data_IF_597927409719
#
_entry.id   IF_597927409719
#
_cell.length_a   1.000
_cell.length_b   1.000
_cell.length_c   1.000
_cell.angle_alpha   90.00
_cell.angle_beta   90.00
_cell.angle_gamma   90.00
#
_symmetry.space_group_name_H-M   'P 1'
#
loop_
_entity.id
_entity.type
_entity.pdbx_description
1 polymer ?
#
# COMPACT_ATOMS: atom_id res chain seq x y z
N UNK A 1 25.96 -14.67 -2.97
CA UNK A 1 25.73 -15.15 -1.07
C UNK A 1 26.12 -13.76 -0.98
N UNK A 2 25.49 -13.32 0.56
CA UNK A 2 25.62 -12.03 1.33
C UNK A 2 25.62 -12.42 2.71
N UNK A 3 26.59 -11.30 3.69
CA UNK A 3 26.47 -11.46 5.12
C UNK A 3 25.13 -11.24 5.25
N UNK A 4 24.72 -11.74 6.68
CA UNK A 4 23.44 -11.44 7.52
C UNK A 4 23.99 -10.74 8.84
N UNK A 5 22.96 -10.43 9.56
CA UNK A 5 23.60 -9.67 10.22
C UNK A 5 23.77 -10.51 11.71
N UNK A 6 24.35 -11.63 11.73
CA UNK A 6 24.57 -12.79 12.62
C UNK A 6 26.30 -12.91 12.22
N UNK A 7 26.84 -12.51 11.16
CA UNK A 7 28.01 -12.51 9.86
C UNK A 7 28.64 -13.71 9.30
N UNK A 8 26.85 -14.34 8.93
CA UNK A 8 27.13 -15.57 8.35
C UNK A 8 26.85 -15.27 7.03
N UNK A 9 27.19 -16.37 5.90
CA UNK A 9 27.27 -15.78 4.23
C UNK A 9 25.09 -16.81 4.19
N UNK A 10 24.36 -16.32 3.83
CA UNK A 10 23.16 -16.60 3.15
C UNK A 10 23.06 -16.25 1.89
N UNK A 11 21.80 -16.96 1.13
CA UNK A 11 21.64 -16.67 -0.13
C UNK A 11 20.32 -15.18 -0.17
N UNK A 12 20.94 -14.65 -1.02
CA UNK A 12 19.86 -13.03 -1.04
C UNK A 12 18.51 -13.44 -1.90
N UNK A 13 17.72 -13.18 -0.97
CA UNK A 13 16.18 -13.38 -1.49
C UNK A 13 15.89 -12.42 -2.83
N UNK A 14 15.56 -13.09 -3.74
CA UNK A 14 15.20 -12.24 -4.76
C UNK A 14 13.66 -10.74 -4.51
N UNK A 15 14.02 -9.69 -5.14
CA UNK A 15 13.03 -8.48 -4.91
C UNK A 15 11.75 -8.95 -4.65
N UNK A 16 10.77 -9.91 -5.78
CA UNK A 16 9.88 -10.39 -6.03
C UNK A 16 9.55 -11.16 -4.73
N UNK A 17 10.06 -12.23 -4.47
CA UNK A 17 9.87 -12.72 -3.34
C UNK A 17 9.90 -12.83 -2.10
N UNK A 18 10.46 -11.12 -1.71
CA UNK A 18 10.92 -10.27 -0.68
C UNK A 18 9.70 -9.49 -0.58
N UNK A 19 8.57 -9.02 -1.92
CA UNK A 19 7.26 -8.22 -1.77
C UNK A 19 6.70 -9.10 -1.21
N UNK A 20 6.54 -10.40 -1.86
CA UNK A 20 5.50 -11.15 -1.13
C UNK A 20 5.58 -11.45 0.51
N UNK A 21 6.82 -11.93 0.57
CA UNK A 21 7.40 -11.94 2.15
C UNK A 21 6.41 -10.67 2.99
N UNK A 22 6.48 -9.34 2.35
CA UNK A 22 6.71 -8.03 2.94
C UNK A 22 4.82 -8.31 3.43
N UNK A 23 4.38 -8.37 2.02
CA UNK A 23 2.87 -8.12 1.61
C UNK A 23 1.94 -9.31 2.63
N UNK A 24 2.74 -10.36 3.02
CA UNK A 24 1.94 -11.27 3.91
C UNK A 24 2.12 -11.20 5.07
N UNK A 25 3.41 -10.96 5.62
CA UNK A 25 3.68 -10.68 7.03
C UNK A 25 3.49 -9.71 7.19
N UNK A 26 3.84 -8.32 6.34
CA UNK A 26 3.78 -6.52 7.04
C UNK A 26 5.11 -6.84 7.57
N UNK A 27 5.36 -5.63 8.40
CA UNK A 27 6.21 -4.83 9.33
C UNK A 27 6.10 -4.95 10.23
N UNK A 28 5.40 -5.61 11.12
CA UNK A 28 5.12 -5.26 12.28
C UNK A 28 5.64 -6.22 13.52
N UNK A 29 6.77 -7.44 12.89
CA UNK A 29 7.73 -7.69 13.76
C UNK A 29 8.61 -7.61 13.43
N UNK A 30 9.50 -6.92 14.57
CA UNK A 30 11.23 -6.27 14.86
C UNK A 30 11.10 -7.91 14.74
N UNK A 31 12.17 -8.20 13.62
CA UNK A 31 13.53 -9.85 13.33
C UNK A 31 14.08 -9.20 14.84
N UNK A 32 14.27 -10.87 15.57
CA UNK A 32 15.62 -10.72 16.66
C UNK A 32 16.55 -9.64 16.35
N UNK A 33 16.88 -9.59 15.58
CA UNK A 33 18.16 -8.47 14.93
C UNK A 33 17.79 -7.41 14.31
N UNK A 34 16.67 -7.02 14.07
CA UNK A 34 16.28 -5.40 13.55
C UNK A 34 14.86 -4.74 14.16
N UNK A 35 14.69 -3.40 13.95
CA UNK A 35 13.59 -2.44 14.63
C UNK A 35 12.71 -2.20 13.61
N UNK A 36 11.48 -2.20 14.13
CA UNK A 36 10.27 -2.01 13.21
C UNK A 36 10.26 -0.83 12.12
N UNK A 37 11.18 -0.02 12.43
CA UNK A 37 11.83 1.44 11.50
C UNK A 37 12.42 0.89 10.38
N UNK A 38 13.52 0.55 10.92
CA UNK A 38 14.47 -0.16 10.05
C UNK A 38 14.20 -1.06 9.15
N UNK A 39 12.99 -2.24 9.26
CA UNK A 39 12.46 -2.86 8.24
C UNK A 39 11.32 -2.35 7.48
N UNK A 40 10.31 -1.59 8.00
CA UNK A 40 9.64 -0.45 7.30
C UNK A 40 10.35 0.25 5.85
N UNK A 41 11.83 0.47 6.40
CA UNK A 41 12.66 1.20 5.20
C UNK A 41 13.07 0.20 3.92
N UNK A 42 13.28 -1.04 4.56
CA UNK A 42 13.89 -1.84 3.63
C UNK A 42 13.02 -2.50 2.89
N UNK A 43 11.54 -3.01 3.40
CA UNK A 43 10.52 -2.95 2.74
C UNK A 43 10.18 -1.75 1.71
N UNK A 44 10.43 -0.53 2.04
CA UNK A 44 9.93 0.25 1.04
C UNK A 44 10.77 0.21 -0.02
N UNK A 45 12.00 0.28 0.16
CA UNK A 45 13.65 0.25 -1.29
C UNK A 45 13.05 -1.07 -2.07
N UNK A 46 12.90 -2.37 -1.36
CA UNK A 46 12.54 -3.45 -2.24
C UNK A 46 10.87 -3.32 -2.83
N UNK A 47 9.87 -2.59 -2.70
CA UNK A 47 8.77 -1.94 -3.38
C UNK A 47 9.38 -1.00 -4.47
N UNK A 48 10.09 -0.39 -3.78
CA UNK A 48 11.01 0.97 -4.92
C UNK A 48 11.44 -0.19 -6.32
N UNK A 49 12.26 -0.90 -5.88
CA UNK A 49 12.88 -1.91 -7.05
C UNK A 49 12.21 -2.65 -7.63
N UNK A 50 11.03 -2.70 -6.99
CA UNK A 50 10.12 -4.00 -7.84
C UNK A 50 9.24 -3.43 -9.05
N UNK A 51 8.92 -2.04 -8.40
CA UNK A 51 8.50 -0.95 -9.18
C UNK A 51 9.04 -0.29 -10.04
N UNK A 52 10.39 -0.58 -9.97
CA UNK A 52 11.51 -0.24 -11.46
C UNK A 52 11.97 -1.00 -12.41
N UNK A 53 11.76 -2.52 -12.14
CA UNK A 53 11.77 -3.81 -12.52
C UNK A 53 10.85 -3.77 -13.55
N UNK A 54 9.69 -4.05 -12.57
CA UNK A 54 8.12 -4.16 -13.38
C UNK A 54 6.83 -4.03 -12.75
N UNK A 55 6.74 -2.52 -13.05
CA UNK A 55 5.35 -1.47 -12.04
C UNK A 55 4.03 -2.74 -12.24
N UNK A 56 4.01 -3.02 -13.36
CA UNK A 56 2.84 -3.45 -13.67
C UNK A 56 2.31 -4.83 -12.77
N UNK A 57 3.28 -6.01 -12.73
CA UNK A 57 3.16 -6.93 -12.27
C UNK A 57 3.41 -6.98 -10.76
N UNK A 58 4.44 -5.78 -10.62
CA UNK A 58 4.16 -5.52 -9.36
C UNK A 58 2.62 -4.72 -8.42
N UNK A 59 2.16 -3.64 -9.08
CA UNK A 59 0.61 -3.51 -8.62
C UNK A 59 -0.64 -4.80 -8.80
N UNK A 60 -0.18 -5.69 -9.91
CA UNK A 60 -1.05 -6.94 -10.02
C UNK A 60 -1.04 -7.77 -8.84
N UNK A 61 0.01 -8.27 -8.50
CA UNK A 61 0.79 -8.90 -7.25
C UNK A 61 0.33 -8.54 -6.00
N UNK A 62 0.56 -6.93 -5.86
CA UNK A 62 -0.17 -6.16 -4.43
C UNK A 62 -1.92 -6.16 -4.70
N UNK A 63 -2.14 -5.99 -5.54
CA UNK A 63 -3.81 -6.22 -5.65
C UNK A 63 -4.61 -7.74 -5.33
N UNK A 64 -3.57 -8.97 -5.86
CA UNK A 64 -3.99 -10.00 -5.26
C UNK A 64 -3.59 -10.87 -4.56
N UNK A 65 -2.31 -10.13 -3.84
CA UNK A 65 -2.41 -10.31 -2.27
C UNK A 65 -3.63 -9.66 -1.29
N UNK A 66 -4.11 -8.87 -1.70
CA UNK A 66 -5.13 -7.83 -1.17
C UNK A 66 -6.42 -8.88 -1.39
N UNK A 67 -6.84 -8.85 -2.76
CA UNK A 67 -8.21 -9.33 -2.91
C UNK A 67 -8.78 -10.78 -2.45
N UNK A 68 -6.81 -12.03 -2.62
CA UNK A 68 -7.99 -13.18 -1.94
C UNK A 68 -7.48 -13.18 -0.79
N UNK A 69 -7.16 -12.21 0.09
CA UNK A 69 -6.99 -12.17 1.51
C UNK A 69 -6.06 -13.03 2.31
N UNK A 70 -4.71 -13.09 1.60
CA UNK A 70 -3.44 -14.02 1.79
C UNK A 70 -2.43 -13.53 3.01
N UNK A 71 -2.51 -11.84 3.51
CA UNK A 71 -2.10 -11.66 4.11
C UNK A 71 -2.67 -11.24 5.62
N UNK A 72 -2.17 -11.15 6.82
CA UNK A 72 -2.78 -11.16 7.82
C UNK A 72 -3.40 -9.83 7.86
N UNK A 73 -2.86 -9.61 7.76
CA UNK A 73 -2.96 -7.48 7.96
C UNK A 73 -3.00 -6.78 6.45
N UNK A 74 -3.68 -6.02 5.82
CA UNK A 74 -4.25 -5.14 4.20
C UNK A 74 -2.96 -4.31 4.41
N UNK A 75 -2.50 -3.60 5.36
CA UNK A 75 -1.94 -2.71 5.41
C UNK A 75 -0.58 -2.41 4.68
N UNK A 76 0.47 -3.65 4.57
CA UNK A 76 1.22 -4.12 3.61
C UNK A 76 1.31 -3.63 1.84
N UNK A 77 0.05 -4.10 1.97
CA UNK A 77 -0.81 -3.64 0.59
C UNK A 77 -1.25 -2.68 0.17
N UNK A 78 -1.98 -2.26 1.47
CA UNK A 78 -2.07 -0.46 0.67
C UNK A 78 -0.74 0.45 0.85
N UNK A 79 0.26 0.06 1.69
CA UNK A 79 1.53 1.19 1.44
C UNK A 79 1.94 0.80 0.42
N UNK A 80 2.28 -0.21 -0.29
CA UNK A 80 2.88 -0.54 -1.43
C UNK A 80 1.95 -0.06 -2.87
N UNK A 81 0.98 -0.12 -2.55
CA UNK A 81 0.01 0.45 -3.57
C UNK A 81 0.02 2.34 -3.38
N UNK A 82 0.04 2.73 -2.09
CA UNK A 82 0.48 3.91 -2.33
C UNK A 82 2.16 4.72 -2.60
N UNK A 83 3.19 3.62 -2.50
CA UNK A 83 4.30 3.94 -3.73
C UNK A 83 4.19 3.77 -5.03
N UNK A 84 3.18 2.83 -5.40
CA UNK A 84 2.75 2.69 -6.76
C UNK A 84 2.33 3.98 -7.14
N UNK A 85 1.53 4.58 -6.37
CA UNK A 85 0.48 5.54 -7.37
C UNK A 85 1.61 6.54 -6.84
N UNK A 86 3.02 6.73 -6.32
CA UNK A 86 3.40 8.36 -6.41
C UNK A 86 4.57 7.96 -6.85
N UNK A 87 5.52 6.86 -6.85
CA UNK A 87 6.90 6.98 -7.58
C UNK A 87 7.21 5.89 -8.70
N UNK A 88 5.77 4.93 -9.19
CA UNK A 88 5.84 4.49 -10.62
C UNK A 88 5.83 5.38 -11.67
N UNK A 89 5.91 4.86 -13.12
CA UNK A 89 6.09 5.59 -14.12
C UNK A 89 4.29 5.71 -14.38
N UNK A 90 4.07 6.21 -15.48
CA UNK A 90 2.51 6.82 -15.96
C UNK A 90 1.70 5.42 -15.59
N UNK A 91 2.10 4.83 -16.45
CA UNK A 91 1.03 3.07 -16.64
C UNK A 91 1.23 2.53 -15.31
N UNK A 92 2.39 2.57 -14.70
CA UNK A 92 1.93 2.30 -13.32
C UNK A 92 1.29 2.75 -12.09
N UNK A 93 0.90 4.23 -12.49
CA UNK A 93 0.58 4.66 -11.45
C UNK A 93 -1.03 4.08 -12.05
N UNK A 94 -1.34 4.68 -13.09
CA UNK A 94 -2.44 4.12 -13.39
C UNK A 94 -3.37 2.89 -12.92
N UNK A 95 -2.83 1.55 -13.39
CA UNK A 95 -2.51 0.65 -12.66
C UNK A 95 -3.16 0.64 -11.29
N UNK A 96 -2.30 1.26 -10.40
CA UNK A 96 -2.55 1.43 -8.39
C UNK A 96 -3.53 2.10 -8.64
N UNK A 97 -3.82 3.19 -9.61
CA UNK A 97 -5.13 3.94 -8.89
C UNK A 97 -6.56 2.72 -9.67
N UNK A 98 -6.65 1.84 -10.45
CA UNK A 98 -7.47 1.01 -10.99
C UNK A 98 -7.20 0.01 -9.72
N UNK A 99 -6.19 -0.39 -9.17
CA UNK A 99 -6.31 -1.47 -8.50
C UNK A 99 -6.56 -0.89 -6.89
N UNK A 100 -7.21 0.77 -6.74
CA UNK A 100 -7.37 1.16 -5.77
C UNK A 100 -8.72 0.23 -5.11
N UNK A 101 -9.71 0.34 -5.26
CA UNK A 101 -10.99 -0.34 -4.76
C UNK A 101 -10.74 -1.77 -4.70
N UNK A 102 -10.11 -2.47 -4.83
CA UNK A 102 -9.82 -4.05 -4.64
C UNK A 102 -8.93 -4.25 -3.52
N UNK A 103 -7.78 -3.01 -3.30
CA UNK A 103 -6.78 -2.80 -2.32
C UNK A 103 -7.87 -2.14 -1.13
N UNK A 104 -8.32 -1.26 -0.84
CA UNK A 104 -9.18 -1.05 0.10
C UNK A 104 -10.63 -0.74 -0.08
N UNK A 105 -11.35 -1.61 0.51
CA UNK A 105 -12.31 -1.94 0.39
C UNK A 105 -12.86 -1.82 1.58
N UNK A 106 -12.63 -0.90 2.24
CA UNK A 106 -13.26 -0.10 3.47
C UNK A 106 -13.10 1.49 3.39
N UNK A 107 -14.13 2.55 4.22
CA UNK A 107 -12.66 3.39 4.74
C UNK A 107 -11.80 3.65 5.37
N UNK A 108 -11.48 2.40 6.14
CA UNK A 108 -9.82 2.30 6.79
C UNK A 108 -9.14 2.22 6.16
N UNK A 109 -9.18 1.35 5.22
CA UNK A 109 -7.83 1.24 4.25
C UNK A 109 -7.79 2.61 3.34
N UNK A 110 -9.13 3.35 2.96
CA UNK A 110 -9.10 4.38 1.81
C UNK A 110 -7.88 5.65 2.55
N UNK A 111 -8.36 5.77 4.30
CA UNK A 111 -7.75 6.60 4.75
C UNK A 111 -6.25 6.16 5.38
N UNK A 112 -6.20 4.93 5.43
CA UNK A 112 -4.72 4.37 5.53
C UNK A 112 -3.31 4.67 4.33
N UNK A 113 -4.52 4.45 2.72
CA UNK A 113 -3.39 4.96 1.68
C UNK A 113 -3.32 6.38 1.62
N UNK A 114 -4.66 6.93 1.89
CA UNK A 114 -4.45 8.59 1.72
C UNK A 114 -3.50 8.92 2.86
N UNK A 115 -2.84 8.40 4.19
CA UNK A 115 -2.30 9.43 5.25
C UNK A 115 -0.82 8.62 4.49
N UNK A 116 -1.06 7.29 3.87
CA UNK A 116 0.15 7.18 2.53
C UNK A 116 1.06 7.63 2.16
N UNK A 117 0.22 8.36 0.87
CA UNK A 117 -0.15 9.10 0.18
C UNK A 117 0.35 10.59 0.67
N UNK A 118 -0.21 10.55 1.52
CA UNK A 118 0.77 12.03 1.91
C UNK A 118 2.06 12.40 2.14
N UNK A 119 2.77 11.50 2.38
CA UNK A 119 4.16 11.87 3.37
C UNK A 119 5.16 11.18 1.98
N UNK A 120 4.29 10.29 0.97
CA UNK A 120 5.19 10.46 -0.19
C UNK A 120 5.16 11.56 -1.59
N UNK A 121 4.57 12.72 -1.32
CA UNK A 121 4.57 13.78 -2.26
C UNK A 121 3.01 14.24 -2.44
N UNK A 122 1.76 14.20 -1.56
CA UNK A 122 0.74 14.98 -1.20
C UNK A 122 0.03 14.60 -2.53
N UNK A 123 -0.72 16.08 -2.65
CA UNK A 123 -2.10 15.82 -3.82
C UNK A 123 -2.20 16.28 -5.04
N UNK A 124 -1.71 15.41 -5.61
CA UNK A 124 -1.89 15.49 -7.36
C UNK A 124 -3.38 15.08 -7.97
N UNK A 125 -3.60 15.48 -9.30
CA UNK A 125 -4.53 15.12 -9.47
C UNK A 125 -5.39 13.94 -10.03
N UNK A 126 -4.26 13.06 -10.08
CA UNK A 126 -4.14 11.39 -10.98
C UNK A 126 -5.09 10.81 -9.23
N UNK A 127 -4.46 11.25 -8.03
CA UNK A 127 -4.79 11.17 -6.47
C UNK A 127 -6.53 11.03 -6.63
N UNK A 128 -6.28 12.64 -6.33
CA UNK A 128 -7.73 13.32 -6.24
C UNK A 128 -8.81 12.44 -7.25
N UNK A 129 -8.43 11.83 -8.33
CA UNK A 129 -9.33 11.29 -9.38
C UNK A 129 -9.38 9.94 -8.73
N UNK A 130 -8.50 9.66 -8.33
CA UNK A 130 -8.59 7.76 -7.96
C UNK A 130 -9.50 7.96 -6.66
N UNK A 131 -9.55 8.50 -5.81
CA UNK A 131 -10.21 9.09 -4.45
C UNK A 131 -11.80 9.03 -4.99
N UNK A 132 -11.99 9.94 -5.61
CA UNK A 132 -13.32 10.37 -6.23
C UNK A 132 -14.10 9.65 -7.02
N UNK A 133 -13.22 8.68 -7.73
CA UNK A 133 -13.74 7.21 -8.35
C UNK A 133 -14.32 6.11 -7.00
N UNK A 134 -13.23 6.11 -6.35
CA UNK A 134 -13.56 5.25 -4.90
C UNK A 134 -14.57 5.24 -4.68
N UNK A 135 -14.87 6.93 -4.03
CA UNK A 135 -16.68 7.31 -3.71
C UNK A 135 -17.33 7.42 -4.38
N UNK A 136 -17.69 7.22 -5.87
CA UNK A 136 -18.25 7.58 -6.83
C UNK A 136 -18.73 5.82 -6.99
N UNK A 137 -17.97 4.81 -6.71
CA UNK A 137 -18.43 3.38 -6.82
C UNK A 137 -18.80 3.17 -5.18
N UNK A 138 -19.69 3.79 -4.77
CA UNK A 138 -20.58 3.32 -4.02
C UNK A 138 -22.13 4.32 -3.80
N UNK A 139 -22.92 3.65 -2.95
CA UNK A 139 -24.21 4.05 -3.32
C UNK A 139 -24.54 5.08 -1.82
N UNK A 140 -25.55 5.71 -2.08
CA UNK A 140 -25.49 6.95 -0.89
C UNK A 140 -26.18 6.01 0.50
N UNK A 141 -26.69 4.97 0.80
CA UNK A 141 -26.45 4.20 2.10
C UNK A 141 -25.40 3.69 1.97
N UNK A 142 -24.38 3.17 1.48
CA UNK A 142 -23.40 2.77 1.64
C UNK A 142 -22.03 3.98 2.32
N UNK A 143 -22.14 5.14 1.36
CA UNK A 143 -21.90 6.08 2.04
C UNK A 143 -21.62 7.23 3.73
N UNK A 144 -23.03 6.62 3.53
CA UNK A 144 -23.97 7.10 4.73
C UNK A 144 -23.45 6.19 6.04
N UNK A 145 -23.23 5.14 5.77
CA UNK A 145 -22.45 3.97 6.45
C UNK A 145 -21.38 3.95 6.79
N UNK A 146 -20.55 4.27 5.78
CA UNK A 146 -19.24 4.77 6.34
C UNK A 146 -18.54 5.46 6.64
N UNK A 147 -19.59 6.94 6.52
CA UNK A 147 -19.53 7.93 7.35
C UNK A 147 -19.62 7.90 8.42
N UNK A 148 -20.89 7.06 9.01
CA UNK A 148 -21.14 6.88 10.38
C UNK A 148 -20.49 5.62 11.22
N UNK A 149 -20.13 4.80 10.80
CA UNK A 149 -19.34 3.60 11.45
C UNK A 149 -17.80 3.66 11.56
N UNK A 150 -17.41 4.41 10.09
CA UNK A 150 -15.48 4.68 9.92
C UNK A 150 -15.48 5.89 10.07
N UNK A 151 -16.03 6.70 11.42
CA UNK A 151 -15.63 8.25 11.48
C UNK A 151 -14.57 9.03 11.07
N UNK A 152 -13.34 8.48 11.85
CA UNK A 152 -11.82 8.43 11.28
C UNK A 152 -10.85 7.30 11.58
N UNK A 153 -9.83 7.49 10.80
CA UNK A 153 -8.65 6.81 11.20
C UNK A 153 -7.34 7.71 10.41
N UNK A 154 -6.01 7.51 11.13
CA UNK A 154 -4.84 8.05 11.26
C UNK A 154 -4.98 9.46 10.57
N UNK A 155 -6.05 10.24 11.22
CA UNK A 155 -5.89 11.22 11.00
C UNK A 155 -7.01 12.00 9.91
N UNK A 156 -7.60 10.96 9.13
CA UNK A 156 -7.84 11.49 7.94
C UNK A 156 -9.55 10.80 8.23
N UNK A 157 -10.75 11.93 7.96
CA UNK A 157 -11.93 11.68 7.59
C UNK A 157 -12.64 11.22 6.91
N UNK A 158 -14.41 10.95 6.14
CA UNK A 158 -14.66 11.41 5.10
C UNK A 158 -14.71 12.39 4.65
N UNK A 159 -15.38 13.32 5.58
CA UNK A 159 -15.17 15.04 5.58
C UNK A 159 -14.29 14.95 4.59
N UNK A 160 -12.95 14.37 5.35
CA UNK A 160 -11.47 15.57 4.18
C UNK A 160 -11.56 14.85 3.60
N UNK A 161 -12.08 13.83 3.21
CA UNK A 161 -11.48 12.95 1.58
C UNK A 161 -12.86 13.74 0.40
N UNK A 162 -13.80 14.04 1.07
CA UNK A 162 -14.64 15.03 -0.25
C UNK A 162 -14.08 16.49 -0.01
N UNK A 163 -12.99 16.94 0.78
CA UNK A 163 -12.61 18.24 0.34
C UNK A 163 -10.67 18.25 -0.23
N UNK A 164 -10.62 17.44 -0.46
CA UNK A 164 -10.05 17.41 -1.76
C UNK A 164 -9.67 17.49 -3.29
#
# INVERSE_FOLDING_TARGET
MAQNHEGGYSFVLDDFKRLDRFLIMGADSSTFYQTQAALTVENAQCVVRCLEKDGIRTVARIAEVSDQGLAFRNSAAIFSLALAAKLGNTDTKTAAYRALPLVCRIPTHLYEFVAAVEHFGGWGSGTKRAVARWLMSKTPKQLLFHGTKYKQRNGWSMRDLFRL
#
